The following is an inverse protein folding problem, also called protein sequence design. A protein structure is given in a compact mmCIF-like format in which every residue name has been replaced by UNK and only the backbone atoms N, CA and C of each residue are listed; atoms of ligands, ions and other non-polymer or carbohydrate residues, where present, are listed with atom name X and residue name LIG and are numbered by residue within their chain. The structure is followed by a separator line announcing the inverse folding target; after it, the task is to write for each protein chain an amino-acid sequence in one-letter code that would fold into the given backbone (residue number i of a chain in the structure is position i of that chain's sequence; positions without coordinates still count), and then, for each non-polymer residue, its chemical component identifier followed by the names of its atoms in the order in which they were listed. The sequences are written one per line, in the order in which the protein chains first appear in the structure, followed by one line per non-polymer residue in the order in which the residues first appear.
data_IF_107354586489
#
_entry.id   IF_107354586489
#
_cell.length_a   1.000
_cell.length_b   1.000
_cell.length_c   1.000
_cell.angle_alpha   90.00
_cell.angle_beta   90.00
_cell.angle_gamma   90.00
#
_symmetry.space_group_name_H-M   'P 1'
#
loop_
_entity.id
_entity.type
_entity.pdbx_description
1 polymer ?
#
# COMPACT_ATOMS: atom_id res chain seq x y z
N UNK A 1 -26.85 -37.80 16.90
CA UNK A 1 -24.87 -37.63 16.60
C UNK A 1 -24.77 -36.47 15.64
N UNK A 2 -23.65 -35.67 16.05
CA UNK A 2 -23.26 -34.32 15.25
C UNK A 2 -22.76 -33.06 15.96
N UNK A 3 -21.83 -33.31 16.96
CA UNK A 3 -21.04 -32.72 18.02
C UNK A 3 -20.49 -31.61 16.53
N UNK A 4 -20.73 -30.47 16.50
CA UNK A 4 -19.73 -30.29 15.38
C UNK A 4 -18.70 -29.10 16.61
N UNK A 5 -17.68 -29.96 16.89
CA UNK A 5 -16.62 -29.19 17.45
C UNK A 5 -16.01 -27.53 16.32
N UNK A 6 -16.00 -26.75 17.37
CA UNK A 6 -15.71 -25.36 17.64
C UNK A 6 -14.14 -25.48 17.60
N UNK A 7 -13.45 -25.29 16.36
CA UNK A 7 -12.38 -25.29 16.43
C UNK A 7 -12.10 -23.94 16.44
N UNK A 8 -11.54 -23.17 17.80
CA UNK A 8 -11.10 -22.06 18.25
C UNK A 8 -9.55 -21.94 18.04
N UNK A 9 -9.35 -21.91 16.74
CA UNK A 9 -7.85 -21.61 16.50
C UNK A 9 -7.67 -19.98 16.56
N UNK A 10 -6.75 -19.68 17.67
CA UNK A 10 -6.70 -18.08 17.82
C UNK A 10 -6.62 -17.23 16.87
N UNK A 11 -7.30 -16.23 16.98
CA UNK A 11 -7.52 -15.16 16.50
C UNK A 11 -6.59 -14.11 16.81
N UNK A 12 -4.98 -14.22 16.62
CA UNK A 12 -4.46 -13.27 16.05
C UNK A 12 -5.07 -11.93 15.28
N UNK A 13 -5.83 -11.00 15.67
CA UNK A 13 -6.62 -10.41 14.99
C UNK A 13 -5.43 -9.09 14.55
N UNK A 14 -5.15 -9.74 13.81
CA UNK A 14 -4.38 -8.42 12.72
C UNK A 14 -5.10 -7.92 13.08
N UNK A 15 -5.10 -6.12 13.62
CA UNK A 15 -6.16 -5.42 13.00
C UNK A 15 -5.67 -4.57 11.80
N UNK A 16 -6.20 -4.54 11.13
CA UNK A 16 -6.07 -4.36 9.41
C UNK A 16 -6.70 -2.89 9.79
N UNK A 17 -5.62 -1.88 9.73
CA UNK A 17 -6.01 -0.38 9.96
C UNK A 17 -6.60 -0.14 8.77
N UNK A 18 -8.04 -0.12 9.12
CA UNK A 18 -9.28 0.61 8.11
C UNK A 18 -8.39 1.64 7.33
N UNK A 19 -8.00 1.40 6.22
CA UNK A 19 -7.83 2.44 5.41
C UNK A 19 -9.18 3.65 5.28
N UNK A 20 -8.87 4.70 6.52
CA UNK A 20 -9.70 5.87 5.92
C UNK A 20 -9.01 6.47 5.18
N UNK A 21 -9.41 6.55 3.99
CA UNK A 21 -9.05 7.30 2.64
C UNK A 21 -8.58 9.01 3.71
N UNK A 22 -7.51 9.34 3.82
CA UNK A 22 -7.51 10.39 4.37
C UNK A 22 -8.02 11.42 3.16
N UNK A 23 -8.71 12.07 2.81
CA UNK A 23 -9.04 13.47 2.18
C UNK A 23 -8.24 14.15 2.68
N UNK A 24 -7.28 14.45 2.19
CA UNK A 24 -6.80 15.66 2.68
C UNK A 24 -7.16 17.01 2.16
N UNK A 25 -8.49 17.42 3.07
CA UNK A 25 -9.09 18.36 2.71
C UNK A 25 -7.82 19.64 2.55
N UNK A 26 -7.92 20.02 1.32
CA UNK A 26 -6.99 20.91 0.67
C UNK A 26 -7.63 22.13 1.40
N UNK A 27 -6.44 23.15 2.06
CA UNK A 27 -6.72 23.71 2.94
C UNK A 27 -7.64 25.13 2.36
N UNK A 28 -9.02 25.08 2.09
CA UNK A 28 -9.98 25.84 2.02
C UNK A 28 -9.70 27.29 2.16
N UNK A 29 -8.50 27.98 1.62
CA UNK A 29 -7.70 28.81 2.18
C UNK A 29 -7.27 29.23 0.53
N UNK A 30 -7.84 29.18 -0.35
CA UNK A 30 -8.07 29.62 -1.48
C UNK A 30 -9.21 30.56 -1.22
N UNK A 31 -8.86 31.00 -0.51
CA UNK A 31 -9.95 32.99 -0.68
C UNK A 31 -9.34 33.26 -1.92
N UNK A 32 -10.57 32.97 -3.32
CA UNK A 32 -10.47 33.83 -4.20
C UNK A 32 -10.60 35.17 -4.32
N UNK A 33 -9.30 36.10 -4.03
CA UNK A 33 -9.76 37.59 -3.98
C UNK A 33 -10.69 37.90 -5.10
N UNK A 34 -11.62 38.14 -4.02
CA UNK A 34 -13.34 38.80 -3.91
C UNK A 34 -12.98 39.78 -5.27
N UNK A 35 -13.44 39.09 -6.60
CA UNK A 35 -13.48 39.38 -7.76
C UNK A 35 -13.33 41.29 -7.45
N UNK A 36 -12.09 42.13 -8.26
CA UNK A 36 -12.25 44.06 -7.60
C UNK A 36 -12.81 43.56 -8.93
N UNK A 37 -14.01 44.47 -8.32
CA UNK A 37 -15.23 45.23 -9.03
C UNK A 37 -14.38 46.46 -9.36
N UNK A 38 -13.48 46.45 -10.10
CA UNK A 38 -13.13 47.44 -11.30
C UNK A 38 -15.14 47.38 -11.95
N UNK A 39 -15.27 49.07 -10.52
CA UNK A 39 -16.43 49.55 -11.16
C UNK A 39 -16.00 50.32 -12.59
N UNK A 40 -16.32 49.74 -12.99
CA UNK A 40 -17.05 49.93 -14.52
C UNK A 40 -17.66 51.46 -14.61
N UNK A 41 -17.77 52.51 -15.04
CA UNK A 41 -18.42 53.35 -14.45
C UNK A 41 -20.01 52.66 -14.86
N UNK A 42 -20.87 52.71 -14.11
CA UNK A 42 -22.18 52.44 -14.28
C UNK A 42 -22.84 53.56 -15.44
N UNK A 43 -23.79 52.44 -16.61
CA UNK A 43 -23.55 53.72 -17.65
C UNK A 43 -25.21 53.85 -16.59
N UNK A 44 -25.39 55.28 -16.04
CA UNK A 44 -26.39 55.95 -15.40
C UNK A 44 -27.73 55.40 -16.71
N UNK A 45 -28.28 55.23 -15.98
CA UNK A 45 -29.27 54.67 -16.83
C UNK A 45 -30.41 55.46 -17.60
N UNK A 46 -30.11 55.72 -19.06
CA UNK A 46 -30.28 55.57 -19.67
C UNK A 46 -31.70 54.23 -20.49
N UNK A 47 -32.38 54.53 -19.95
CA UNK A 47 -33.57 53.54 -20.15
C UNK A 47 -33.48 53.18 -22.01
N UNK A 48 -32.32 52.36 -22.15
CA UNK A 48 -32.47 52.27 -23.63
C UNK A 48 -34.27 50.70 -23.69
N UNK A 49 -35.04 51.76 -24.06
CA UNK A 49 -35.98 50.85 -24.48
C UNK A 49 -35.72 49.77 -25.47
N UNK A 50 -35.53 48.54 -25.17
CA UNK A 50 -35.37 47.18 -26.00
C UNK A 50 -36.32 47.92 -27.18
N UNK A 51 -35.89 48.47 -27.96
CA UNK A 51 -36.62 48.86 -29.15
C UNK A 51 -36.86 47.43 -29.94
N UNK A 52 -38.16 46.95 -29.57
CA UNK A 52 -38.30 45.68 -30.54
C UNK A 52 -38.32 46.30 -31.80
N UNK A 53 -36.87 45.83 -32.52
CA UNK A 53 -37.07 46.51 -33.99
C UNK A 53 -38.15 44.94 -34.35
N UNK A 54 -38.78 45.50 -35.72
CA UNK A 54 -39.45 44.62 -36.21
C UNK A 54 -38.16 43.42 -36.21
N UNK A 55 -38.62 41.99 -36.46
CA UNK A 55 -38.44 41.20 -36.80
C UNK A 55 -37.64 41.14 -38.38
N UNK A 56 -36.77 42.18 -38.57
CA UNK A 56 -35.89 41.98 -40.01
C UNK A 56 -34.85 41.29 -39.64
N UNK A 57 -34.92 40.23 -41.24
CA UNK A 57 -34.34 38.89 -41.23
C UNK A 57 -33.15 38.93 -40.20
N UNK A 58 -32.63 37.94 -39.58
CA UNK A 58 -31.01 38.69 -39.10
C UNK A 58 -30.25 38.91 -40.55
N UNK A 59 -29.14 39.57 -40.96
CA UNK A 59 -28.42 39.67 -41.51
C UNK A 59 -27.23 38.92 -41.86
N UNK A 60 -27.81 38.06 -43.12
CA UNK A 60 -26.54 36.50 -43.37
C UNK A 60 -25.57 36.57 -42.82
N UNK A 61 -24.28 37.55 -42.34
CA UNK A 61 -23.43 37.47 -42.10
C UNK A 61 -23.50 37.24 -40.51
N UNK A 62 -24.33 37.61 -39.74
CA UNK A 62 -24.79 37.78 -38.68
C UNK A 62 -24.66 35.91 -38.27
N UNK A 63 -25.96 35.07 -39.01
CA UNK A 63 -26.59 33.74 -39.08
C UNK A 63 -24.87 33.13 -39.62
N UNK A 64 -23.71 33.17 -40.44
CA UNK A 64 -23.14 32.53 -40.83
C UNK A 64 -21.86 32.40 -39.77
N UNK A 65 -21.82 33.66 -38.68
CA UNK A 65 -20.85 33.66 -37.37
C UNK A 65 -21.18 33.31 -36.68
N UNK A 66 -22.73 33.25 -36.03
CA UNK A 66 -23.65 32.02 -35.31
C UNK A 66 -23.26 30.64 -35.20
N UNK A 67 -23.16 30.27 -36.93
CA UNK A 67 -23.19 28.62 -37.02
C UNK A 67 -21.98 28.54 -36.31
N UNK A 68 -20.78 29.20 -37.57
CA UNK A 68 -19.70 28.53 -37.25
C UNK A 68 -19.03 29.09 -35.45
N UNK A 69 -19.62 29.82 -34.73
CA UNK A 69 -19.40 29.90 -33.68
C UNK A 69 -19.69 28.54 -32.47
N UNK A 70 -21.36 28.17 -33.27
CA UNK A 70 -21.86 27.25 -32.64
C UNK A 70 -21.47 25.78 -32.83
N UNK A 71 -20.90 25.78 -34.02
CA UNK A 71 -19.66 24.68 -34.26
C UNK A 71 -18.72 24.63 -33.72
N UNK A 72 -17.93 25.63 -33.56
CA UNK A 72 -16.54 25.60 -32.44
C UNK A 72 -16.48 25.49 -31.29
N UNK A 73 -17.92 25.36 -30.72
CA UNK A 73 -18.78 25.32 -29.00
C UNK A 73 -18.56 23.82 -29.50
N UNK A 74 -19.46 23.17 -29.98
CA UNK A 74 -19.94 22.26 -29.96
C UNK A 74 -18.86 21.36 -30.65
N UNK A 75 -17.37 21.51 -31.17
CA UNK A 75 -16.32 20.32 -31.08
C UNK A 75 -15.91 20.81 -30.00
N UNK A 76 -15.57 21.92 -29.35
CA UNK A 76 -14.95 22.01 -27.77
C UNK A 76 -15.45 21.20 -27.34
N UNK A 77 -16.60 21.14 -27.09
CA UNK A 77 -17.65 20.86 -25.89
C UNK A 77 -17.25 18.96 -25.75
N UNK A 78 -17.43 18.29 -27.23
CA UNK A 78 -17.54 17.13 -27.51
C UNK A 78 -15.61 16.77 -27.18
N UNK A 79 -14.81 17.71 -27.61
CA UNK A 79 -13.59 16.78 -26.57
C UNK A 79 -13.65 17.26 -25.21
N UNK A 80 -14.11 18.12 -24.72
CA UNK A 80 -14.07 18.68 -23.30
C UNK A 80 -14.47 17.09 -22.68
N UNK A 81 -15.84 16.73 -23.19
CA UNK A 81 -16.47 15.75 -22.86
C UNK A 81 -15.71 14.44 -22.75
N UNK A 82 -15.12 14.35 -24.00
CA UNK A 82 -14.14 13.23 -24.00
C UNK A 82 -13.27 12.90 -23.05
N UNK A 83 -12.32 14.04 -23.02
CA UNK A 83 -11.35 14.17 -21.81
C UNK A 83 -11.61 13.62 -20.58
N UNK A 84 -12.94 14.43 -20.58
CA UNK A 84 -13.60 14.23 -18.71
C UNK A 84 -13.89 12.58 -18.39
N UNK A 85 -14.26 11.84 -19.94
CA UNK A 85 -15.12 10.39 -19.62
C UNK A 85 -13.49 9.38 -19.55
N UNK A 86 -12.49 10.11 -20.71
CA UNK A 86 -11.16 9.42 -20.29
C UNK A 86 -10.77 9.66 -18.98
N UNK A 87 -10.60 10.44 -18.14
CA UNK A 87 -10.42 10.45 -17.30
C UNK A 87 -10.99 10.04 -15.70
N UNK A 88 -12.06 10.06 -15.93
CA UNK A 88 -13.09 8.69 -15.28
C UNK A 88 -12.42 7.40 -15.53
N UNK A 89 -12.32 7.08 -17.03
CA UNK A 89 -12.18 5.46 -17.27
C UNK A 89 -10.79 5.36 -16.65
N UNK A 90 -10.00 6.38 -17.14
CA UNK A 90 -8.33 6.03 -16.05
C UNK A 90 -8.33 6.14 -14.63
N UNK A 91 -8.84 7.17 -13.87
CA UNK A 91 -9.60 6.88 -12.35
C UNK A 91 -9.86 5.57 -11.80
N UNK A 92 -11.06 5.21 -12.52
CA UNK A 92 -11.65 3.53 -12.51
C UNK A 92 -10.68 2.52 -12.45
N UNK A 93 -9.97 2.23 -13.80
CA UNK A 93 -9.12 1.73 -13.59
C UNK A 93 -7.67 1.79 -13.11
N UNK A 94 -7.82 3.12 -12.13
CA UNK A 94 -6.39 3.27 -11.24
C UNK A 94 -6.73 2.41 -9.87
N UNK A 95 -8.49 2.52 -9.56
CA UNK A 95 -9.13 2.11 -8.52
C UNK A 95 -8.76 0.36 -8.51
N UNK A 96 -8.82 -0.58 -9.91
CA UNK A 96 -9.39 -1.73 -10.04
C UNK A 96 -7.71 -2.41 -9.87
N UNK A 97 -6.86 -1.72 -10.39
CA UNK A 97 -5.25 -2.19 -10.51
C UNK A 97 -4.69 -2.06 -8.74
N UNK A 98 -5.63 -0.77 -8.89
CA UNK A 98 -4.89 -0.78 -6.74
C UNK A 98 -5.46 -2.09 -5.91
N UNK A 99 -6.08 -2.19 -6.40
CA UNK A 99 -6.90 -3.73 -5.44
C UNK A 99 -6.43 -4.73 -5.93
N UNK A 100 -5.94 -4.96 -7.11
CA UNK A 100 -5.78 -6.13 -7.73
C UNK A 100 -4.10 -6.61 -7.41
N UNK A 101 -3.16 -4.98 -7.27
CA UNK A 101 -1.88 -4.97 -6.73
C UNK A 101 -2.03 -5.35 -4.92
N UNK A 102 -3.00 -4.75 -4.38
CA UNK A 102 -2.49 -4.86 -2.78
C UNK A 102 -3.26 -6.34 -2.87
N UNK A 103 -4.23 -6.99 -3.09
CA UNK A 103 -4.34 -8.31 -3.39
C UNK A 103 -3.34 -9.19 -3.71
N UNK A 104 -2.72 -9.28 -4.77
CA UNK A 104 -1.51 -10.13 -4.85
C UNK A 104 -0.33 -9.70 -4.06
N UNK A 105 0.08 -8.47 -3.66
CA UNK A 105 0.76 -8.62 -2.94
C UNK A 105 0.33 -9.11 -1.52
N UNK A 106 -0.56 -9.15 -0.65
CA UNK A 106 -1.00 -9.50 0.20
C UNK A 106 -0.98 -11.15 0.25
N UNK A 107 -1.05 -11.70 -1.11
CA UNK A 107 -1.12 -13.11 -1.14
C UNK A 107 0.30 -13.72 -1.11
N UNK A 108 0.99 -13.07 -1.64
CA UNK A 108 2.26 -12.73 -1.95
C UNK A 108 2.96 -12.82 -0.61
N UNK A 109 2.68 -12.36 0.32
CA UNK A 109 3.08 -11.92 1.79
C UNK A 109 2.81 -13.21 2.65
N UNK A 110 1.40 -13.29 2.43
CA UNK A 110 0.48 -14.39 3.36
C UNK A 110 1.56 -15.74 2.57
N UNK A 111 2.11 -15.87 1.12
CA UNK A 111 2.44 -17.21 0.71
C UNK A 111 4.09 -17.20 1.50
N UNK A 112 4.66 -16.34 0.94
CA UNK A 112 6.25 -16.26 1.30
C UNK A 112 6.49 -16.65 3.09
N UNK A 113 4.99 -16.08 4.18
CA UNK A 113 5.36 -16.16 5.45
C UNK A 113 4.92 -17.84 5.68
N UNK A 114 3.97 -18.44 5.42
CA UNK A 114 3.81 -19.85 5.20
C UNK A 114 4.88 -21.14 4.76
N UNK A 115 5.44 -20.43 3.36
CA UNK A 115 6.91 -20.92 3.27
C UNK A 115 7.84 -20.89 4.65
N UNK A 116 7.94 -19.67 4.40
CA UNK A 116 9.06 -19.44 5.75
C UNK A 116 9.21 -20.36 7.19
N UNK A 117 7.47 -20.69 7.17
CA UNK A 117 6.86 -21.29 8.76
C UNK A 117 6.83 -22.68 8.37
N UNK A 118 6.76 -23.52 7.21
CA UNK A 118 6.61 -24.41 6.90
C UNK A 118 8.43 -25.06 6.72
N UNK A 119 9.33 -24.13 5.99
CA UNK A 119 10.98 -24.02 5.91
C UNK A 119 11.35 -23.86 7.40
N UNK A 120 11.08 -23.16 8.55
CA UNK A 120 11.43 -23.20 10.19
C UNK A 120 11.09 -24.62 10.51
N UNK A 121 10.13 -24.74 10.09
CA UNK A 121 9.59 -26.22 11.10
C UNK A 121 9.81 -27.55 10.42
N UNK A 122 10.58 -27.29 9.17
CA UNK A 122 11.21 -28.85 8.26
C UNK A 122 12.85 -28.32 9.33
N UNK A 123 13.47 -27.54 9.32
CA UNK A 123 14.53 -27.34 10.09
C UNK A 123 14.46 -27.93 11.49
N UNK A 124 13.61 -27.21 12.36
CA UNK A 124 13.34 -27.71 13.17
C UNK A 124 13.50 -29.28 13.32
N UNK A 125 12.67 -29.88 12.15
CA UNK A 125 12.36 -31.23 12.73
C UNK A 125 13.57 -31.97 12.34
N UNK A 126 14.13 -31.75 11.33
CA UNK A 126 15.64 -32.39 10.83
C UNK A 126 16.34 -32.33 12.10
N UNK A 127 16.99 -31.10 12.31
CA UNK A 127 17.73 -30.87 13.18
C UNK A 127 17.54 -31.85 14.41
N UNK A 128 15.74 -32.05 14.88
CA UNK A 128 15.53 -32.31 15.98
C UNK A 128 16.02 -34.48 15.83
N UNK A 129 16.30 -34.45 14.69
CA UNK A 129 16.02 -36.17 13.75
C UNK A 129 17.70 -36.45 13.05
N UNK A 130 18.15 -35.85 13.08
CA UNK A 130 19.75 -35.73 12.35
C UNK A 130 20.89 -35.66 13.35
N UNK A 131 20.68 -34.52 14.07
CA UNK A 131 22.02 -33.66 15.10
C UNK A 131 21.60 -34.10 16.31
N UNK A 132 23.30 -34.80 16.97
CA UNK A 132 23.01 -34.79 18.03
C UNK A 132 22.92 -33.43 19.26
N UNK A 133 22.76 -33.47 20.24
CA UNK A 133 21.87 -32.24 21.23
C UNK A 133 23.11 -31.38 21.27
N UNK A 134 24.57 -31.74 21.31
CA UNK A 134 25.36 -30.62 21.22
C UNK A 134 25.36 -30.12 19.92
N UNK A 135 25.83 -30.88 18.67
CA UNK A 135 25.31 -29.89 17.22
C UNK A 135 24.17 -28.95 17.48
N UNK A 136 23.03 -29.25 17.89
CA UNK A 136 21.88 -28.30 17.69
C UNK A 136 21.95 -27.09 18.88
N UNK A 137 23.09 -27.28 19.89
CA UNK A 137 23.27 -26.58 20.76
C UNK A 137 24.24 -25.37 20.64
N UNK A 138 24.83 -26.01 20.04
CA UNK A 138 26.11 -25.11 18.91
C UNK A 138 25.25 -24.02 17.62
N UNK A 139 24.56 -24.52 17.01
CA UNK A 139 23.66 -23.84 16.03
C UNK A 139 23.06 -22.82 16.71
N UNK A 140 22.09 -23.14 17.49
CA UNK A 140 21.55 -22.05 18.38
C UNK A 140 21.80 -21.00 19.17
N UNK A 141 22.82 -20.96 19.66
CA UNK A 141 23.92 -20.71 20.41
C UNK A 141 24.81 -19.41 18.76
N UNK A 142 24.68 -20.03 18.29
CA UNK A 142 25.67 -19.13 16.82
C UNK A 142 27.18 -19.38 17.31
N UNK A 143 27.66 -20.62 17.83
CA UNK A 143 29.38 -20.29 18.50
C UNK A 143 30.10 -20.54 17.56
N UNK A 144 29.76 -20.74 15.79
CA UNK A 144 30.49 -20.98 14.83
C UNK A 144 30.95 -19.31 14.46
N UNK A 145 30.22 -18.40 14.62
CA UNK A 145 30.52 -16.98 14.09
C UNK A 145 31.55 -16.29 15.42
N UNK A 146 33.05 -15.82 14.86
CA UNK A 146 33.63 -15.58 15.55
C UNK A 146 33.20 -14.35 16.19
N UNK A 147 32.19 -13.12 15.88
CA UNK A 147 31.83 -11.95 16.15
C UNK A 147 30.66 -12.18 17.00
N UNK A 148 30.60 -13.16 18.16
CA UNK A 148 29.41 -13.50 19.29
C UNK A 148 29.80 -12.76 20.15
N UNK A 149 28.38 -11.71 20.40
CA UNK A 149 28.28 -10.83 20.80
C UNK A 149 28.09 -10.76 22.74
N UNK A 150 27.92 -12.23 23.03
CA UNK A 150 28.05 -12.41 24.27
C UNK A 150 29.77 -12.30 24.84
N UNK A 151 30.71 -12.58 24.31
CA UNK A 151 32.04 -12.23 24.69
C UNK A 151 32.66 -10.68 24.47
N UNK A 152 31.88 -9.80 23.95
CA UNK A 152 31.58 -8.60 24.22
C UNK A 152 31.43 -7.85 25.67
N UNK A 153 30.68 -8.57 26.55
CA UNK A 153 29.86 -8.10 27.38
C UNK A 153 31.71 -8.10 28.66
N UNK A 154 32.04 -7.10 28.95
CA UNK A 154 33.12 -6.77 29.23
C UNK A 154 32.51 -7.60 31.24
N UNK A 155 33.50 -8.20 31.70
CA UNK A 155 33.16 -9.14 33.45
C UNK A 155 32.84 -10.48 33.18
N UNK A 156 32.62 -11.27 32.32
CA UNK A 156 32.52 -12.43 32.55
C UNK A 156 33.53 -13.31 31.66
N UNK A 157 33.94 -14.54 32.16
CA UNK A 157 35.08 -15.38 31.45
C UNK A 157 34.10 -16.29 30.74
N UNK A 158 33.64 -16.01 29.58
CA UNK A 158 33.13 -17.22 28.75
C UNK A 158 33.66 -18.31 27.55
N UNK A 159 34.84 -18.31 27.88
CA UNK A 159 35.82 -19.07 27.09
C UNK A 159 35.76 -20.16 27.36
N UNK A 160 35.32 -20.96 28.65
CA UNK A 160 35.25 -22.24 28.78
C UNK A 160 33.53 -22.87 28.36
N UNK A 161 32.83 -21.91 28.35
CA UNK A 161 31.10 -21.64 27.94
C UNK A 161 31.18 -21.83 26.50
N UNK A 162 32.64 -21.33 25.42
CA UNK A 162 32.79 -22.11 24.03
C UNK A 162 33.19 -23.03 23.99
N UNK A 163 34.19 -23.29 24.56
CA UNK A 163 34.85 -24.68 24.39
C UNK A 163 34.57 -26.08 24.95
N UNK A 164 33.60 -26.26 25.72
CA UNK A 164 33.16 -27.06 26.12
C UNK A 164 31.77 -27.59 25.38
N UNK A 165 30.89 -27.45 24.75
CA UNK A 165 29.92 -27.66 23.55
C UNK A 165 30.76 -28.08 22.04
N UNK A 166 31.79 -27.54 22.22
CA UNK A 166 32.40 -27.49 20.61
C UNK A 166 33.05 -28.19 21.41
N UNK A 167 33.98 -28.94 22.35
CA UNK A 167 34.28 -30.17 22.59
C UNK A 167 33.15 -31.43 22.48
N UNK A 168 32.24 -31.69 23.35
CA UNK A 168 31.06 -32.63 23.20
C UNK A 168 30.51 -32.59 21.78
N UNK A 169 30.70 -31.62 21.02
CA UNK A 169 29.82 -31.65 19.51
C UNK A 169 31.37 -32.30 18.55
N UNK A 170 32.38 -32.46 19.07
CA UNK A 170 33.19 -33.25 17.93
C UNK A 170 33.19 -34.64 18.95
N UNK A 171 32.87 -35.05 19.76
CA UNK A 171 33.00 -36.53 20.40
C UNK A 171 31.71 -37.22 19.67
N UNK A 172 30.48 -36.50 19.40
CA UNK A 172 29.32 -36.78 18.44
C UNK A 172 28.64 -37.57 19.52
N UNK A 173 28.48 -38.79 18.79
CA UNK A 173 27.21 -39.55 19.47
C UNK A 173 28.09 -40.46 21.24
N UNK A 174 29.59 -40.32 20.67
CA UNK A 174 29.84 -40.72 22.65
C UNK A 174 29.89 -40.08 23.42
N UNK A 175 29.15 -38.65 23.05
CA UNK A 175 29.50 -37.03 24.75
C UNK A 175 27.86 -37.88 25.08
N UNK A 176 28.02 -37.74 26.60
CA UNK A 176 27.02 -37.88 27.80
C UNK A 176 25.88 -37.19 27.40
N UNK A 177 25.06 -37.61 26.81
CA UNK A 177 23.55 -37.18 26.63
C UNK A 177 23.56 -36.58 25.28
N UNK A 178 24.30 -37.19 24.76
CA UNK A 178 24.13 -36.87 22.94
C UNK A 178 22.74 -37.52 22.05
N UNK A 179 22.61 -38.83 22.51
CA UNK A 179 21.42 -39.33 22.06
C UNK A 179 19.77 -38.86 22.23
N UNK A 180 19.86 -37.54 22.25
CA UNK A 180 18.39 -37.12 22.19
C UNK A 180 17.82 -37.20 23.16
N UNK A 181 16.24 -36.94 23.73
CA UNK A 181 15.22 -37.07 24.32
C UNK A 181 14.36 -37.24 23.29
#
# INVERSE_FOLDING_TARGET
MGMRELLVIGRVAIRVPAFVPSYTQAPSSFSSPAPVQLQSPAPQGGSYSAFIQPEEPEPEVVRQRQEHRAEKIAGRDEESKKEREETIARAGRGIDKFYEEYNAKKERAIRENKENEAEYLSTLTDSLSSDTTWSRICDLVDLENSQFKMVARAGTNLTRYREVPLKLRKEGDKALGAAGY
#
